data_IF_546520945840
#
_entry.id   IF_546520945840
#
_cell.length_a   1.000
_cell.length_b   1.000
_cell.length_c   1.000
_cell.angle_alpha   90.00
_cell.angle_beta   90.00
_cell.angle_gamma   90.00
#
_symmetry.space_group_name_H-M   'P 1'
#
loop_
_entity.id
_entity.type
_entity.pdbx_description
1 polymer ?
#
# COMPACT_ATOMS: atom_id res chain seq x y z
N UNK A 1 58.49 -56.58 -76.57
CA UNK A 1 57.40 -56.12 -76.07
C UNK A 1 56.90 -55.63 -74.79
N UNK A 2 56.95 -54.30 -74.80
CA UNK A 2 57.47 -54.03 -73.33
C UNK A 2 56.08 -53.83 -72.37
N UNK A 3 55.80 -54.27 -71.29
CA UNK A 3 55.08 -53.95 -70.35
C UNK A 3 55.11 -52.46 -69.71
N UNK A 4 54.84 -51.30 -69.92
CA UNK A 4 54.81 -50.13 -68.82
C UNK A 4 53.85 -49.70 -68.73
N UNK A 5 53.49 -48.59 -67.30
CA UNK A 5 53.02 -47.48 -66.63
C UNK A 5 51.70 -47.41 -66.45
N UNK A 6 51.84 -48.00 -65.20
CA UNK A 6 50.59 -47.43 -64.47
C UNK A 6 51.43 -47.09 -62.64
N UNK A 7 51.65 -46.00 -62.58
CA UNK A 7 52.02 -45.55 -61.27
C UNK A 7 52.24 -44.59 -60.93
N UNK A 8 50.83 -43.37 -61.01
CA UNK A 8 51.14 -42.00 -60.55
C UNK A 8 50.03 -41.49 -60.41
N UNK A 9 49.03 -41.49 -59.39
CA UNK A 9 48.15 -40.70 -59.12
C UNK A 9 47.33 -41.17 -58.01
N UNK A 10 48.35 -40.65 -56.24
CA UNK A 10 47.56 -41.16 -55.46
C UNK A 10 48.23 -40.22 -54.14
N UNK A 11 48.62 -38.82 -54.32
CA UNK A 11 49.16 -37.96 -53.32
C UNK A 11 48.24 -36.39 -53.34
N UNK A 12 47.67 -36.18 -53.71
CA UNK A 12 46.47 -34.71 -53.51
C UNK A 12 45.47 -34.77 -52.55
N UNK A 13 44.91 -36.03 -52.33
CA UNK A 13 43.83 -35.46 -51.19
C UNK A 13 44.15 -36.01 -49.88
N UNK A 14 45.20 -35.87 -49.46
CA UNK A 14 45.28 -35.76 -48.33
C UNK A 14 45.71 -34.46 -47.38
N UNK A 15 46.33 -33.25 -48.72
CA UNK A 15 46.56 -31.98 -47.97
C UNK A 15 45.17 -31.13 -47.76
N UNK A 16 44.54 -31.71 -48.46
CA UNK A 16 42.90 -30.51 -48.90
C UNK A 16 42.58 -30.82 -47.40
N UNK A 17 42.24 -32.49 -46.45
CA UNK A 17 41.97 -32.59 -45.51
C UNK A 17 42.23 -31.90 -44.22
N UNK A 18 43.86 -31.71 -44.07
CA UNK A 18 44.45 -31.06 -42.93
C UNK A 18 43.91 -30.00 -42.89
N UNK A 19 44.20 -29.00 -44.10
CA UNK A 19 43.49 -27.59 -44.50
C UNK A 19 42.23 -27.52 -43.88
N UNK A 20 41.10 -28.21 -44.03
CA UNK A 20 39.69 -27.74 -43.46
C UNK A 20 39.83 -28.34 -42.15
N UNK A 21 40.55 -28.86 -41.58
CA UNK A 21 40.79 -29.49 -40.24
C UNK A 21 40.86 -28.94 -39.26
N UNK A 22 41.88 -27.75 -39.54
CA UNK A 22 42.42 -26.25 -39.08
C UNK A 22 41.91 -25.26 -39.12
N UNK A 23 40.57 -25.11 -39.76
CA UNK A 23 39.86 -23.79 -40.33
C UNK A 23 38.69 -24.20 -39.35
N UNK A 24 37.69 -25.57 -39.76
CA UNK A 24 37.16 -26.02 -38.34
C UNK A 24 37.48 -25.64 -37.54
N UNK A 25 38.52 -26.29 -36.72
CA UNK A 25 39.06 -25.56 -35.12
C UNK A 25 39.25 -24.27 -34.89
N UNK A 26 39.36 -23.38 -35.68
CA UNK A 26 39.91 -22.24 -35.41
C UNK A 26 38.35 -21.66 -35.41
N UNK A 27 37.63 -22.07 -36.71
CA UNK A 27 35.85 -21.63 -35.93
C UNK A 27 34.95 -22.06 -34.55
N UNK A 28 35.38 -23.66 -34.59
CA UNK A 28 34.78 -23.98 -33.32
C UNK A 28 35.64 -23.14 -31.89
N UNK A 29 36.52 -22.67 -31.89
CA UNK A 29 37.41 -22.28 -31.00
C UNK A 29 36.18 -20.01 -30.69
N UNK A 30 36.82 -19.80 -32.05
CA UNK A 30 35.64 -18.56 -31.84
C UNK A 30 34.32 -18.43 -31.44
N UNK A 31 33.70 -19.82 -31.94
CA UNK A 31 32.27 -20.12 -31.60
C UNK A 31 32.22 -20.13 -30.39
N UNK A 32 33.23 -20.93 -29.38
CA UNK A 32 33.36 -21.11 -28.08
C UNK A 32 33.25 -19.95 -27.36
N UNK A 33 34.56 -18.90 -27.89
CA UNK A 33 34.46 -17.97 -26.66
C UNK A 33 33.50 -16.91 -27.18
N UNK A 34 32.75 -17.05 -28.04
CA UNK A 34 31.34 -16.10 -28.54
C UNK A 34 30.44 -16.61 -27.63
N UNK A 35 30.02 -17.66 -27.24
CA UNK A 35 28.95 -18.38 -26.38
C UNK A 35 29.36 -18.66 -24.82
N UNK A 36 30.30 -18.54 -24.55
CA UNK A 36 31.52 -17.63 -23.14
C UNK A 36 30.79 -16.60 -22.58
N UNK A 37 31.49 -15.61 -24.07
CA UNK A 37 31.17 -14.30 -24.05
C UNK A 37 29.72 -14.22 -23.27
N UNK A 38 28.90 -14.54 -24.51
CA UNK A 38 27.13 -14.47 -24.14
C UNK A 38 26.54 -15.36 -23.05
N UNK A 39 26.98 -16.65 -22.37
CA UNK A 39 26.19 -16.78 -21.62
C UNK A 39 26.89 -15.93 -19.73
N UNK A 40 28.04 -15.33 -20.33
CA UNK A 40 29.27 -14.90 -19.00
C UNK A 40 28.19 -13.12 -18.95
N UNK A 41 27.80 -12.46 -19.76
CA UNK A 41 26.65 -11.36 -19.48
C UNK A 41 25.31 -11.98 -19.21
N UNK A 42 25.00 -13.10 -19.60
CA UNK A 42 23.64 -13.24 -19.06
C UNK A 42 23.71 -13.05 -17.76
N UNK A 43 25.22 -13.85 -17.25
CA UNK A 43 25.13 -13.91 -15.32
C UNK A 43 24.81 -12.79 -15.38
N UNK A 44 25.64 -11.36 -15.57
CA UNK A 44 25.72 -10.05 -14.70
C UNK A 44 24.32 -9.62 -14.96
N UNK A 45 23.43 -9.90 -15.91
CA UNK A 45 21.93 -9.05 -16.24
C UNK A 45 21.10 -9.90 -15.52
N UNK A 46 21.36 -11.04 -14.84
CA UNK A 46 20.54 -11.80 -14.24
C UNK A 46 20.74 -11.59 -12.58
N UNK A 47 21.69 -11.26 -12.30
CA UNK A 47 22.29 -10.62 -11.06
C UNK A 47 21.96 -9.21 -10.80
N UNK A 48 21.70 -8.19 -11.87
CA UNK A 48 21.15 -6.90 -11.93
C UNK A 48 19.42 -7.31 -11.54
N UNK A 49 18.88 -7.92 -12.10
CA UNK A 49 17.67 -8.17 -12.21
C UNK A 49 17.54 -8.97 -10.16
N UNK A 50 18.25 -9.66 -9.95
CA UNK A 50 18.08 -10.15 -8.53
C UNK A 50 17.98 -8.95 -7.18
N UNK A 51 19.49 -8.66 -8.06
CA UNK A 51 19.24 -7.09 -6.46
C UNK A 51 18.48 -5.86 -6.72
N UNK A 52 17.77 -5.78 -8.12
CA UNK A 52 16.73 -4.71 -8.34
C UNK A 52 15.19 -5.24 -7.37
N UNK A 53 14.87 -6.72 -7.58
CA UNK A 53 14.03 -7.29 -6.83
C UNK A 53 13.96 -7.06 -5.44
N UNK A 54 15.32 -7.21 -4.89
CA UNK A 54 15.45 -7.29 -3.24
C UNK A 54 15.56 -6.00 -2.75
N UNK A 55 16.12 -5.06 -3.58
CA UNK A 55 16.02 -3.57 -3.40
C UNK A 55 14.54 -3.30 -3.56
N UNK A 56 13.92 -3.61 -4.22
CA UNK A 56 12.29 -3.40 -4.24
C UNK A 56 11.73 -4.04 -3.39
N UNK A 57 12.00 -4.94 -2.86
CA UNK A 57 11.18 -5.54 -1.43
C UNK A 57 11.69 -4.67 0.08
N UNK A 58 12.85 -4.44 -0.02
CA UNK A 58 13.23 -3.77 0.68
C UNK A 58 12.25 -2.31 1.00
N UNK A 59 12.72 -1.56 0.13
CA UNK A 59 12.01 -0.31 0.19
C UNK A 59 10.48 -0.71 0.28
N UNK A 60 9.76 -1.57 -0.53
CA UNK A 60 8.19 -1.97 0.00
C UNK A 60 8.13 -1.71 1.56
N UNK A 61 9.07 -2.86 1.79
CA UNK A 61 8.64 -3.20 3.76
C UNK A 61 9.16 -1.66 4.21
N UNK A 62 10.08 -1.37 3.92
CA UNK A 62 10.17 0.38 4.75
C UNK A 62 9.42 1.36 4.42
N UNK A 63 8.51 1.64 3.22
CA UNK A 63 7.57 2.18 2.77
C UNK A 63 6.26 1.64 4.28
N UNK A 64 5.80 0.48 3.92
CA UNK A 64 4.62 0.27 4.97
C UNK A 64 5.25 0.01 6.42
N UNK A 65 6.51 -0.57 7.11
CA UNK A 65 6.36 0.41 8.05
C UNK A 65 6.17 1.47 8.42
N UNK A 66 6.93 2.60 7.98
CA UNK A 66 6.98 3.73 7.97
C UNK A 66 5.60 4.52 8.03
N UNK A 67 4.62 3.52 7.30
CA UNK A 67 2.95 4.45 7.22
C UNK A 67 2.58 3.54 8.45
N UNK A 68 2.62 2.07 8.34
CA UNK A 68 2.29 2.04 9.54
C UNK A 68 2.79 2.55 11.43
N UNK A 69 3.76 2.99 11.54
CA UNK A 69 4.11 3.52 12.39
C UNK A 69 3.30 5.34 12.43
N UNK A 70 2.22 5.73 11.32
CA UNK A 70 2.01 6.45 11.74
C UNK A 70 0.58 6.85 12.46
N UNK A 71 -0.12 5.43 12.35
CA UNK A 71 -1.30 4.95 13.34
C UNK A 71 -1.04 4.38 14.35
N UNK A 72 0.19 4.86 15.14
CA UNK A 72 0.78 4.69 16.79
C UNK A 72 0.00 5.85 17.64
N UNK A 73 -0.25 5.59 18.82
CA UNK A 73 -0.88 6.78 19.63
C UNK A 73 -0.34 8.12 19.48
N UNK A 74 0.73 8.36 19.58
CA UNK A 74 1.65 9.31 19.80
C UNK A 74 2.92 9.10 18.32
N UNK A 75 2.58 9.36 17.24
CA UNK A 75 3.48 8.86 16.08
C UNK A 75 4.16 10.74 15.96
N UNK A 76 4.84 10.57 15.24
CA UNK A 76 6.32 11.48 15.31
C UNK A 76 6.80 11.44 13.61
N UNK A 77 7.11 12.60 13.18
CA UNK A 77 8.33 12.05 11.58
C UNK A 77 9.87 11.50 12.26
N UNK A 78 10.23 11.98 13.22
CA UNK A 78 11.45 10.91 13.62
C UNK A 78 10.94 9.09 13.99
N UNK A 79 9.89 8.82 14.62
CA UNK A 79 9.72 7.79 14.94
C UNK A 79 8.78 6.81 13.67
N UNK A 80 8.33 7.56 12.74
CA UNK A 80 8.36 6.96 11.41
C UNK A 80 8.97 7.02 10.62
N UNK A 81 10.29 7.78 10.45
CA UNK A 81 11.40 7.63 9.61
C UNK A 81 11.76 6.33 10.32
N UNK A 82 12.57 6.03 11.23
CA UNK A 82 12.78 5.38 12.04
C UNK A 82 12.55 3.58 11.82
N UNK A 83 11.40 3.90 11.74
CA UNK A 83 10.44 2.29 11.97
C UNK A 83 10.79 2.03 9.79
N UNK A 84 11.13 3.06 9.11
CA UNK A 84 11.24 2.78 7.65
C UNK A 84 12.60 2.46 7.50
N UNK A 85 13.09 3.12 8.34
CA UNK A 85 14.74 2.93 8.21
C UNK A 85 15.08 1.01 8.67
N UNK A 86 14.55 0.78 9.60
CA UNK A 86 14.57 -0.09 10.44
C UNK A 86 14.40 -1.56 9.82
N UNK A 87 13.25 -1.52 9.36
CA UNK A 87 12.55 -2.37 8.41
C UNK A 87 13.28 -2.81 6.96
N UNK A 88 13.86 -1.77 6.22
CA UNK A 88 14.28 -1.44 5.22
C UNK A 88 15.40 -1.72 5.65
N UNK A 89 16.23 -2.07 6.30
CA UNK A 89 17.64 -2.55 6.42
C UNK A 89 17.47 -3.81 6.53
N UNK A 90 16.40 -4.48 7.81
CA UNK A 90 16.16 -5.84 8.23
C UNK A 90 16.33 -6.56 7.05
N UNK A 91 15.86 -6.27 5.59
CA UNK A 91 16.04 -6.63 4.62
C UNK A 91 17.17 -7.01 3.83
N UNK A 92 18.00 -8.13 3.39
CA UNK A 92 19.05 -8.00 3.38
C UNK A 92 18.90 -8.09 1.47
N UNK A 93 20.23 -7.51 1.17
CA UNK A 93 20.63 -7.79 -0.53
C UNK A 93 21.28 -9.21 -0.89
N UNK A 94 21.57 -10.66 -0.61
CA UNK A 94 22.21 -11.17 -0.52
C UNK A 94 22.88 -11.18 -2.16
N UNK A 95 22.44 -10.84 -3.03
CA UNK A 95 22.67 -10.76 -4.27
C UNK A 95 24.01 -9.83 -4.38
N UNK A 96 24.04 -8.70 -3.57
CA UNK A 96 25.21 -7.56 -3.73
C UNK A 96 26.59 -8.08 -2.95
N UNK A 97 25.91 -8.62 -1.90
CA UNK A 97 26.96 -8.86 -1.08
C UNK A 97 27.01 -10.93 -0.49
N UNK A 98 27.65 -11.33 -1.22
CA UNK A 98 27.84 -12.85 -1.06
C UNK A 98 28.49 -13.33 0.04
N UNK A 99 29.42 -12.13 0.32
CA UNK A 99 30.32 -12.86 1.42
C UNK A 99 29.94 -12.32 2.89
N UNK A 100 28.79 -11.48 3.17
CA UNK A 100 28.73 -10.91 4.00
C UNK A 100 27.76 -11.68 5.02
N UNK A 101 28.00 -12.91 5.85
CA UNK A 101 27.30 -13.91 7.33
C UNK A 101 26.55 -12.01 7.65
N UNK A 102 24.99 -12.00 7.87
CA UNK A 102 24.69 -11.04 8.11
C UNK A 102 24.91 -9.71 8.53
N UNK A 103 23.42 -8.85 7.82
CA UNK A 103 23.46 -7.71 8.23
C UNK A 103 23.78 -6.70 6.90
N UNK A 104 23.32 -6.86 5.73
CA UNK A 104 24.19 -5.91 5.23
C UNK A 104 23.07 -5.80 3.87
N UNK A 105 21.55 -4.73 4.91
CA UNK A 105 20.21 -4.73 4.27
C UNK A 105 20.71 -3.36 3.50
N UNK A 106 20.06 -2.62 3.16
CA UNK A 106 19.71 -1.58 2.68
C UNK A 106 19.64 -0.35 3.84
N UNK A 107 21.05 0.50 2.93
CA UNK A 107 21.10 1.67 4.29
C UNK A 107 20.85 2.93 3.65
N UNK A 108 19.76 2.91 4.01
CA UNK A 108 19.10 4.59 4.04
C UNK A 108 19.33 5.72 5.17
N UNK A 109 19.25 6.83 4.32
CA UNK A 109 19.85 7.99 5.40
C UNK A 109 18.54 8.46 6.24
N UNK A 110 18.72 8.92 7.20
CA UNK A 110 17.21 9.66 7.87
C UNK A 110 17.46 11.09 7.47
N UNK A 111 16.13 11.33 6.94
CA UNK A 111 15.64 12.59 5.65
C UNK A 111 15.16 13.58 6.86
N UNK A 112 15.84 13.98 8.16
CA UNK A 112 15.71 14.98 8.88
C UNK A 112 15.10 16.38 7.85
N UNK A 113 15.34 17.03 6.95
CA UNK A 113 14.89 18.00 6.29
C UNK A 113 13.91 18.09 5.42
N UNK A 114 13.09 16.31 5.37
CA UNK A 114 12.01 16.07 4.45
C UNK A 114 12.33 16.32 3.11
N UNK A 115 13.54 16.48 2.87
CA UNK A 115 13.52 16.50 1.03
C UNK A 115 12.88 15.98 0.31
N UNK A 116 12.94 16.13 -0.76
CA UNK A 116 12.05 15.40 -2.12
C UNK A 116 12.81 14.18 -2.39
N UNK A 117 14.14 14.31 -2.73
CA UNK A 117 15.10 13.35 -3.06
C UNK A 117 15.90 12.63 -1.67
N UNK A 118 15.11 13.13 -0.68
CA UNK A 118 15.86 12.20 0.77
C UNK A 118 15.44 10.34 0.27
N UNK A 119 15.95 9.90 0.96
CA UNK A 119 15.94 8.32 1.64
C UNK A 119 14.14 7.90 1.96
N UNK A 120 13.94 8.82 2.83
CA UNK A 120 12.68 8.44 3.67
C UNK A 120 11.84 9.87 3.54
N UNK A 121 10.71 9.79 2.82
CA UNK A 121 10.00 11.40 2.69
C UNK A 121 8.40 11.27 2.98
N UNK A 122 8.47 12.30 3.84
CA UNK A 122 7.05 12.17 4.07
C UNK A 122 6.03 13.40 3.38
N UNK A 123 4.49 13.01 3.22
CA UNK A 123 3.78 13.81 2.77
C UNK A 123 2.21 13.18 2.71
N UNK A 124 1.52 13.77 1.85
CA UNK A 124 -0.15 13.77 2.08
C UNK A 124 -0.17 13.33 0.42
N UNK A 125 -1.21 11.89 0.67
CA UNK A 125 -1.34 11.62 -0.75
C UNK A 125 -3.13 11.83 -0.90
N UNK A 126 -3.48 12.17 -2.08
CA UNK A 126 -4.72 12.88 -2.04
C UNK A 126 -5.40 11.59 -3.15
N UNK A 127 -6.49 11.07 -2.36
CA UNK A 127 -6.98 9.32 -2.63
C UNK A 127 -7.87 9.89 -3.95
N UNK A 128 -8.46 11.38 -4.37
CA UNK A 128 -9.54 11.38 -5.41
C UNK A 128 -8.27 11.70 -6.99
N UNK A 129 -6.98 12.40 -6.58
CA UNK A 129 -6.42 12.99 -7.56
C UNK A 129 -5.51 11.57 -7.81
N UNK A 130 -4.97 11.02 -6.51
CA UNK A 130 -3.67 10.03 -7.08
C UNK A 130 -2.67 10.92 -6.77
N UNK A 131 -2.40 11.76 -6.40
CA UNK A 131 -1.18 12.57 -6.02
C UNK A 131 -0.82 12.93 -4.69
N UNK A 132 0.89 12.71 -4.72
CA UNK A 132 1.46 12.64 -3.12
C UNK A 132 2.04 13.93 -3.86
N UNK A 133 2.16 14.70 -2.33
CA UNK A 133 2.57 16.09 -2.06
C UNK A 133 3.47 15.94 -1.00
N UNK A 134 4.57 16.46 -1.16
CA UNK A 134 5.49 16.72 0.06
C UNK A 134 5.20 17.39 1.43
N UNK A 135 5.29 16.44 2.63
CA UNK A 135 5.04 17.88 3.62
C UNK A 135 5.97 18.84 3.86
N UNK A 136 5.47 20.42 4.35
CA UNK A 136 6.25 21.19 4.35
C UNK A 136 7.24 20.85 5.95
N UNK A 137 8.43 21.55 5.85
CA UNK A 137 9.68 21.20 7.31
C UNK A 137 9.22 22.53 7.98
N UNK A 138 9.00 22.29 9.30
CA UNK A 138 8.95 21.48 10.20
C UNK A 138 7.92 20.25 9.47
N UNK A 139 7.82 19.36 9.64
CA UNK A 139 6.67 18.31 9.35
C UNK A 139 5.83 18.02 10.37
N UNK A 140 4.83 18.43 10.17
CA UNK A 140 3.57 18.56 10.86
C UNK A 140 2.52 16.82 10.63
N UNK A 141 3.01 15.83 11.74
CA UNK A 141 2.94 14.79 10.95
C UNK A 141 1.45 14.85 11.62
N UNK A 142 0.64 15.64 12.17
CA UNK A 142 -1.32 15.01 11.94
C UNK A 142 -1.68 15.25 10.43
N UNK A 143 -1.08 16.01 9.54
CA UNK A 143 -1.46 16.31 7.96
C UNK A 143 -0.54 14.98 6.98
N UNK A 144 0.34 13.96 7.68
CA UNK A 144 1.05 13.06 6.82
C UNK A 144 0.16 11.80 7.00
N UNK A 145 -0.58 11.60 6.05
CA UNK A 145 -0.67 9.83 5.66
C UNK A 145 -0.12 9.53 4.75
N UNK A 146 0.55 9.30 4.40
CA UNK A 146 2.26 8.94 2.91
C UNK A 146 3.65 9.05 3.61
N UNK A 147 4.19 7.85 3.33
CA UNK A 147 5.68 7.77 3.43
C UNK A 147 6.13 6.94 2.14
N UNK A 148 7.28 7.78 1.33
CA UNK A 148 7.79 7.12 0.37
C UNK A 148 9.40 7.13 0.48
N UNK A 149 9.47 5.59 0.08
CA UNK A 149 11.04 5.37 0.91
C UNK A 149 12.16 5.36 -0.48
N UNK A 150 13.01 5.79 -0.72
CA UNK A 150 14.05 5.92 -2.09
C UNK A 150 15.33 5.32 -1.15
N UNK A 151 15.23 4.21 -2.52
CA UNK A 151 16.58 3.42 -1.98
C UNK A 151 17.60 3.40 -3.64
N UNK A 152 19.14 3.99 -3.23
CA UNK A 152 19.80 3.72 -4.62
C UNK A 152 20.84 3.10 -4.41
N UNK A 153 21.72 2.37 -5.56
CA UNK A 153 22.94 1.76 -5.33
C UNK A 153 23.56 2.58 -6.50
N UNK A 154 24.64 3.10 -6.02
CA UNK A 154 25.31 4.07 -7.00
C UNK A 154 26.99 3.94 -6.26
N UNK A 155 28.06 4.33 -7.42
CA UNK A 155 29.19 4.30 -6.75
C UNK A 155 29.25 4.82 -5.48
N UNK A 156 28.78 6.08 -5.39
CA UNK A 156 29.10 6.81 -4.16
C UNK A 156 27.84 5.75 -3.18
N UNK A 157 27.17 5.01 -3.24
CA UNK A 157 26.75 4.28 -2.12
C UNK A 157 26.68 2.74 -3.11
N UNK A 158 27.60 2.14 -3.10
CA UNK A 158 27.26 0.69 -2.86
C UNK A 158 27.14 0.37 -4.19
N UNK A 159 27.70 0.45 -5.42
CA UNK A 159 27.17 0.32 -6.46
C UNK A 159 27.20 -1.54 -6.66
N UNK A 160 26.28 -1.87 -7.56
CA UNK A 160 26.64 -3.87 -7.84
C UNK A 160 28.01 -3.54 -8.86
N UNK A 161 28.97 -4.31 -8.29
CA UNK A 161 29.96 -4.53 -8.95
C UNK A 161 29.43 -5.49 -10.36
N UNK A 162 29.58 -5.54 -11.50
CA UNK A 162 29.60 -6.14 -12.86
C UNK A 162 31.12 -6.99 -13.29
N UNK A 163 30.74 -8.57 -13.52
CA UNK A 163 32.15 -9.42 -13.33
C UNK A 163 32.79 -9.49 -14.93
N UNK A 164 31.37 -9.40 -15.67
CA UNK A 164 32.02 -9.97 -17.44
C UNK A 164 31.60 -8.55 -18.35
N UNK A 165 30.99 -7.77 -17.79
CA UNK A 165 30.31 -6.49 -18.63
C UNK A 165 31.51 -5.43 -18.18
N UNK A 166 32.75 -5.69 -17.45
CA UNK A 166 33.75 -5.16 -17.14
C UNK A 166 34.54 -5.12 -18.67
N UNK A 167 34.81 -6.48 -19.38
CA UNK A 167 35.54 -6.53 -20.63
C UNK A 167 35.06 -5.43 -21.51
N UNK A 168 33.63 -5.18 -21.19
CA UNK A 168 33.25 -3.93 -22.08
C UNK A 168 33.60 -2.97 -21.53
N UNK A 169 33.91 -2.33 -20.79
CA UNK A 169 34.10 -1.08 -19.75
C UNK A 169 33.23 -0.60 -19.14
N UNK A 170 31.86 -1.28 -18.62
CA UNK A 170 31.20 -1.58 -17.46
C UNK A 170 31.12 -2.29 -16.63
N UNK A 171 32.08 -1.34 -15.27
CA UNK A 171 32.47 -1.78 -14.03
C UNK A 171 31.39 -2.03 -12.71
N UNK A 172 30.17 -1.18 -13.00
CA UNK A 172 29.19 -1.10 -12.30
C UNK A 172 27.62 -0.94 -12.87
N UNK A 173 26.65 -1.53 -12.11
CA UNK A 173 25.60 -1.14 -12.04
C UNK A 173 25.18 -0.14 -10.98
N UNK A 174 24.53 0.70 -11.69
CA UNK A 174 23.47 1.95 -10.58
C UNK A 174 22.29 1.23 -10.65
N UNK A 175 20.84 1.68 -9.56
CA UNK A 175 19.98 1.40 -9.56
C UNK A 175 19.28 1.97 -8.59
N UNK A 176 17.83 2.77 -8.65
CA UNK A 176 16.96 3.27 -8.19
C UNK A 176 15.77 2.75 -7.49
N UNK A 177 15.21 2.50 -6.94
CA UNK A 177 13.82 2.13 -6.13
C UNK A 177 13.42 2.93 -5.28
N UNK A 178 11.65 3.26 -5.51
CA UNK A 178 10.80 3.93 -4.85
C UNK A 178 10.08 2.87 -4.69
N UNK A 179 9.43 3.19 -2.72
CA UNK A 179 7.85 2.71 -3.12
C UNK A 179 7.42 3.55 -2.14
N UNK A 180 6.24 3.99 -2.08
CA UNK A 180 5.34 4.45 -1.53
C UNK A 180 3.93 3.61 -0.84
N UNK A 181 4.01 4.33 0.83
CA UNK A 181 2.67 3.54 1.25
C UNK A 181 1.84 4.44 1.66
N UNK A 182 0.91 4.76 1.67
CA UNK A 182 -0.15 5.60 2.54
C UNK A 182 -1.01 4.38 3.13
N UNK A 183 -1.44 5.61 4.46
CA UNK A 183 -2.86 4.84 5.23
C UNK A 183 -3.80 5.52 4.86
N UNK A 184 -5.29 4.05 4.45
CA UNK A 184 -6.22 4.35 4.18
C UNK A 184 -6.71 3.37 4.49
N UNK A 185 -8.69 3.43 4.08
CA UNK A 185 -9.11 2.26 4.80
C UNK A 185 -10.16 1.79 3.67
N UNK A 186 -10.80 0.69 3.35
CA UNK A 186 -11.36 0.10 2.29
C UNK A 186 -12.37 0.61 1.48
N UNK A 187 -12.38 1.10 0.57
CA UNK A 187 -13.29 2.30 -0.34
C UNK A 187 -14.80 1.63 0.08
N UNK A 188 -14.94 0.40 -0.19
CA UNK A 188 -16.15 -0.25 -0.18
C UNK A 188 -16.68 -1.60 0.89
N UNK A 189 -17.36 -1.32 1.46
CA UNK A 189 -17.82 -2.26 2.84
C UNK A 189 -19.51 -2.56 2.49
N UNK A 190 -19.88 -3.41 3.49
CA UNK A 190 -21.08 -3.36 4.03
C UNK A 190 -21.73 -2.92 5.36
N UNK A 191 -22.30 -2.06 5.72
CA UNK A 191 -22.56 -1.83 7.18
C UNK A 191 -23.65 -2.51 7.68
N UNK A 192 -23.10 -2.34 8.85
CA UNK A 192 -23.90 -3.38 9.61
C UNK A 192 -25.47 -2.81 10.71
N UNK A 193 -25.28 -1.62 10.59
CA UNK A 193 -26.30 -0.79 11.25
C UNK A 193 -27.04 0.31 10.22
N UNK A 194 -28.24 0.71 10.33
CA UNK A 194 -28.79 1.83 9.49
C UNK A 194 -28.26 3.19 9.86
N UNK A 195 -26.91 3.31 10.00
CA UNK A 195 -27.07 4.99 10.93
C UNK A 195 -25.22 5.48 10.14
N UNK A 196 -25.20 6.48 10.07
CA UNK A 196 -24.05 7.44 9.19
C UNK A 196 -23.69 8.29 10.21
N UNK A 197 -22.06 8.39 10.47
CA UNK A 197 -21.52 9.35 10.93
C UNK A 197 -21.29 10.58 10.03
N UNK A 198 -21.47 11.78 10.40
CA UNK A 198 -20.78 12.93 9.47
C UNK A 198 -19.33 12.99 9.37
N UNK A 199 -18.28 12.89 8.43
CA UNK A 199 -17.01 13.52 8.71
C UNK A 199 -16.71 14.31 9.42
N UNK A 200 -17.23 15.25 9.52
CA UNK A 200 -17.14 16.59 10.49
C UNK A 200 -16.30 16.57 11.91
N UNK A 201 -16.50 15.20 12.47
CA UNK A 201 -16.90 15.03 13.68
C UNK A 201 -15.18 14.55 13.96
N UNK A 202 -14.74 13.89 12.68
CA UNK A 202 -13.10 14.21 12.64
C UNK A 202 -12.73 14.93 12.25
N UNK A 203 -12.96 16.04 11.91
CA UNK A 203 -12.12 17.48 11.18
C UNK A 203 -11.23 18.26 12.64
N UNK A 204 -10.40 18.49 12.63
CA UNK A 204 -9.69 19.04 13.43
C UNK A 204 -8.51 18.21 14.74
N UNK A 205 -9.20 16.87 14.64
CA UNK A 205 -8.31 15.65 14.89
C UNK A 205 -7.29 14.78 13.83
N UNK A 206 -6.21 14.22 14.27
CA UNK A 206 -5.47 13.93 12.95
C UNK A 206 -6.05 13.24 11.90
N UNK A 207 -6.90 13.83 10.98
CA UNK A 207 -6.62 13.20 9.89
C UNK A 207 -7.37 11.64 9.75
N UNK A 208 -7.98 11.32 11.28
CA UNK A 208 -8.94 10.12 11.43
C UNK A 208 -8.44 9.13 12.39
N UNK A 209 -6.63 9.64 12.46
CA UNK A 209 -5.88 8.77 13.31
C UNK A 209 -6.23 8.65 14.96
N UNK A 210 -7.10 10.02 15.19
CA UNK A 210 -7.78 10.17 16.99
C UNK A 210 -8.55 10.11 16.77
N UNK A 211 -9.34 8.93 17.17
CA UNK A 211 -11.04 8.95 17.20
C UNK A 211 -11.84 10.09 18.01
N UNK A 212 -12.89 10.33 17.91
CA UNK A 212 -13.28 11.32 19.27
C UNK A 212 -13.51 10.42 19.64
N UNK A 213 -13.94 10.97 21.14
CA UNK A 213 -13.82 10.10 22.16
C UNK A 213 -15.14 9.54 22.32
N UNK A 214 -16.08 10.52 22.09
CA UNK A 214 -17.68 9.76 21.85
C UNK A 214 -18.84 10.34 20.73
N UNK A 215 -19.48 9.53 20.47
CA UNK A 215 -20.14 10.22 19.53
C UNK A 215 -20.99 10.05 19.78
N UNK A 216 -22.55 10.77 19.43
CA UNK A 216 -23.82 10.77 19.76
C UNK A 216 -24.55 11.11 18.60
N UNK A 217 -25.91 9.80 18.41
CA UNK A 217 -27.02 10.09 17.32
C UNK A 217 -27.99 10.94 18.87
N UNK A 218 -28.65 11.90 18.57
CA UNK A 218 -29.67 12.29 19.47
C UNK A 218 -30.46 12.93 18.41
N UNK A 219 -31.61 12.88 18.47
CA UNK A 219 -32.84 14.04 18.40
C UNK A 219 -32.61 15.33 18.67
N UNK A 220 -31.79 16.22 19.32
CA UNK A 220 -31.31 17.44 19.55
C UNK A 220 -29.97 17.74 18.62
N UNK A 221 -28.94 16.86 18.85
CA UNK A 221 -27.80 16.98 18.04
C UNK A 221 -27.67 16.31 16.27
N UNK A 222 -28.20 16.97 15.51
CA UNK A 222 -28.16 16.24 13.78
C UNK A 222 -26.80 16.69 12.89
N UNK A 223 -25.27 17.09 14.14
CA UNK A 223 -24.35 17.53 13.83
C UNK A 223 -23.32 16.09 13.38
N UNK A 224 -23.51 15.17 14.35
CA UNK A 224 -22.72 13.88 14.40
C UNK A 224 -23.32 12.85 13.38
N UNK A 225 -24.28 12.20 14.01
CA UNK A 225 -24.45 10.84 13.45
C UNK A 225 -25.90 11.15 12.93
N UNK A 226 -26.44 10.85 11.85
CA UNK A 226 -27.72 10.63 11.20
C UNK A 226 -28.47 9.04 11.09
N UNK A 227 -29.68 9.07 10.79
CA UNK A 227 -30.16 7.43 10.71
C UNK A 227 -29.92 7.71 8.72
N UNK A 228 -29.93 6.25 8.48
CA UNK A 228 -29.66 6.16 6.82
C UNK A 228 -30.77 5.51 6.56
N UNK A 229 -31.72 5.62 5.52
CA UNK A 229 -32.23 4.62 4.77
C UNK A 229 -31.58 3.97 3.09
N UNK A 230 -30.31 4.33 3.34
CA UNK A 230 -29.01 3.99 2.40
C UNK A 230 -29.87 4.59 0.88
N UNK A 231 -29.74 3.93 0.00
CA UNK A 231 -30.33 4.16 -1.16
C UNK A 231 -32.37 4.38 -1.13
N UNK A 232 -32.53 3.87 -0.28
CA UNK A 232 -34.30 3.67 -0.09
C UNK A 232 -34.83 4.94 0.38
N UNK A 233 -35.74 4.91 1.14
CA UNK A 233 -37.01 5.56 1.62
C UNK A 233 -35.93 5.55 3.37
N UNK A 234 -36.02 7.06 4.19
CA UNK A 234 -35.90 7.20 5.55
C UNK A 234 -36.52 6.80 6.27
N UNK A 235 -37.77 6.73 6.28
CA UNK A 235 -39.17 6.62 6.90
C UNK A 235 -38.53 5.66 8.26
N UNK A 236 -39.46 5.79 9.52
CA UNK A 236 -38.60 4.63 10.45
C UNK A 236 -39.54 2.93 10.58
N UNK A 237 -40.64 2.95 9.68
CA UNK A 237 -40.14 1.51 8.57
C UNK A 237 -39.19 1.03 8.00
N UNK A 238 -38.86 1.79 7.31
CA UNK A 238 -37.60 1.37 6.76
C UNK A 238 -36.32 1.36 7.67
N UNK A 239 -35.57 2.47 7.90
CA UNK A 239 -34.79 1.74 8.86
C UNK A 239 -35.04 0.80 9.82
N UNK A 240 -35.92 0.12 10.64
CA UNK A 240 -36.04 -0.38 11.70
C UNK A 240 -35.63 -1.58 10.34
N UNK A 241 -36.82 -1.92 9.13
CA UNK A 241 -36.42 -2.81 8.43
C UNK A 241 -34.62 -3.71 8.53
N UNK A 242 -33.51 -2.47 8.28
CA UNK A 242 -32.64 -2.83 8.26
C UNK A 242 -31.60 -3.51 9.38
N UNK A 243 -32.54 -2.70 10.52
CA UNK A 243 -32.05 -2.72 12.14
C UNK A 243 -32.59 -4.97 12.17
N UNK A 244 -33.69 -4.73 12.39
CA UNK A 244 -34.27 -6.17 12.37
C UNK A 244 -33.54 -7.40 11.44
N UNK A 245 -33.55 -6.88 10.24
CA UNK A 245 -32.50 -7.52 8.75
C UNK A 245 -31.32 -6.71 8.34
N UNK A 246 -29.79 -6.63 9.35
CA UNK A 246 -28.88 -6.57 8.69
C UNK A 246 -28.44 -7.51 7.13
N UNK A 247 -29.22 -8.24 7.10
CA UNK A 247 -28.56 -8.75 5.63
C UNK A 247 -29.27 -8.26 4.35
N UNK A 248 -29.98 -7.25 4.46
CA UNK A 248 -30.31 -6.47 3.45
C UNK A 248 -29.58 -4.88 3.65
N UNK A 249 -29.08 -4.98 4.30
CA UNK A 249 -28.47 -3.63 4.02
C UNK A 249 -27.39 -3.15 3.05
N UNK A 250 -27.10 -2.91 1.98
CA UNK A 250 -26.72 -2.72 0.92
C UNK A 250 -24.78 -2.71 0.73
N UNK A 251 -24.11 -3.15 0.01
CA UNK A 251 -22.72 -2.92 -0.48
C UNK A 251 -22.63 -1.35 -0.44
N UNK A 252 -22.15 -0.53 0.22
CA UNK A 252 -21.48 1.01 -0.19
C UNK A 252 -20.26 0.92 -0.65
N UNK A 253 -20.04 1.71 -1.69
CA UNK A 253 -18.72 2.24 -2.19
C UNK A 253 -18.75 4.18 -1.85
N UNK A 254 -17.26 4.34 -1.70
CA UNK A 254 -17.19 5.89 -1.00
C UNK A 254 -17.03 6.27 -2.49
N UNK A 255 -17.76 7.72 -2.49
CA UNK A 255 -18.53 8.62 -3.35
C UNK A 255 -20.22 8.07 -3.85
N UNK A 256 -20.60 6.79 -3.19
CA UNK A 256 -22.01 6.35 -3.08
C UNK A 256 -22.62 7.94 -2.32
N UNK A 257 -24.03 8.14 -2.95
CA UNK A 257 -24.92 9.28 -2.43
C UNK A 257 -25.99 8.71 -1.19
N UNK A 258 -26.43 8.41 -0.59
CA UNK A 258 -27.13 8.32 0.71
C UNK A 258 -28.33 8.92 0.98
N UNK A 259 -29.41 8.74 1.42
CA UNK A 259 -30.63 8.86 2.30
C UNK A 259 -30.42 9.08 3.64
N UNK A 260 -30.03 10.43 4.49
CA UNK A 260 -30.11 10.57 5.50
C UNK A 260 -31.31 10.89 6.23
N UNK A 261 -31.52 10.70 7.59
CA UNK A 261 -32.65 11.63 8.06
C UNK A 261 -32.43 11.81 9.34
N UNK A 262 -32.72 13.35 10.19
CA UNK A 262 -32.17 13.63 11.59
C UNK A 262 -34.12 13.38 12.31
N UNK A 263 -34.90 12.73 11.55
CA UNK A 263 -36.09 12.79 12.34
C UNK A 263 -36.43 11.95 13.57
N UNK A 264 -37.17 12.65 14.39
CA UNK A 264 -37.23 11.73 15.77
C UNK A 264 -38.33 10.32 15.58
N UNK A 265 -37.02 9.41 15.77
CA UNK A 265 -37.99 8.17 15.36
C UNK A 265 -37.83 7.08 16.11
N UNK A 266 -38.62 7.61 17.60
CA UNK A 266 -38.64 6.69 18.57
C UNK A 266 -38.44 5.30 18.56
N UNK A 267 -39.07 4.54 17.30
CA UNK A 267 -39.44 3.05 17.15
C UNK A 267 -37.73 2.38 17.08
N UNK A 268 -36.71 3.32 16.15
CA UNK A 268 -35.57 3.21 15.93
C UNK A 268 -34.76 3.07 16.69
N UNK A 269 -35.28 3.93 18.06
CA UNK A 269 -34.04 3.56 19.11
C UNK A 269 -34.31 2.41 20.03
N UNK A 270 -36.13 2.09 20.11
CA UNK A 270 -36.00 0.85 20.60
C UNK A 270 -35.54 -0.06 20.21
N UNK A 271 -35.61 -0.66 18.54
CA UNK A 271 -35.05 -1.42 17.81
C UNK A 271 -33.03 -1.61 18.01
N UNK A 272 -32.88 -0.05 18.09
CA UNK A 272 -31.00 -0.15 18.52
C UNK A 272 -30.70 -0.99 19.60
N UNK A 273 -31.84 -0.38 20.85
CA UNK A 273 -31.52 -1.19 21.93
C UNK A 273 -31.55 -2.59 22.22
N UNK A 274 -32.68 -2.86 21.47
CA UNK A 274 -32.55 -4.35 21.72
C UNK A 274 -31.77 -5.52 20.42
N UNK A 275 -31.57 -5.06 19.52
CA UNK A 275 -30.81 -5.33 18.61
C UNK A 275 -29.03 -5.34 18.38
N UNK A 276 -28.62 -4.07 19.21
CA UNK A 276 -27.51 -3.62 19.11
C UNK A 276 -27.34 -3.03 20.89
N UNK A 277 -27.42 -4.40 21.28
CA UNK A 277 -26.54 -4.24 23.24
C UNK A 277 -25.63 -3.42 22.98
N UNK A 278 -25.18 -3.16 24.74
CA UNK A 278 -23.60 -2.38 24.61
C UNK A 278 -23.06 -3.16 24.78
N UNK A 279 -21.81 -3.03 24.12
CA UNK A 279 -20.61 -3.78 23.62
C UNK A 279 -20.47 -3.81 22.40
N UNK A 280 -22.15 -4.17 21.52
CA UNK A 280 -21.81 -4.24 20.00
C UNK A 280 -21.13 -3.73 19.19
N UNK A 281 -20.31 -3.55 18.55
CA UNK A 281 -19.58 -3.44 17.22
C UNK A 281 -20.33 -3.24 15.88
N UNK A 282 -20.67 -2.26 15.20
CA UNK A 282 -21.37 -1.23 14.38
C UNK A 282 -20.56 -1.13 13.29
N UNK A 283 -20.75 -1.63 11.65
CA UNK A 283 -19.70 -0.62 11.10
C UNK A 283 -20.36 0.05 10.24
N UNK A 284 -20.17 1.23 9.88
CA UNK A 284 -21.20 2.44 9.53
C UNK A 284 -20.47 3.50 8.40
N UNK A 285 -20.53 4.02 7.38
CA UNK A 285 -20.42 4.98 6.73
C UNK A 285 -19.86 6.12 7.22
N UNK A 286 -18.95 6.77 6.75
CA UNK A 286 -18.77 8.14 7.29
C UNK A 286 -19.23 8.71 5.82
N UNK A 287 -19.83 9.74 6.62
CA UNK A 287 -20.37 11.08 4.92
C UNK A 287 -19.80 12.26 5.22
N UNK A 288 -20.06 13.03 4.30
CA UNK A 288 -19.98 14.28 3.97
C UNK A 288 -22.10 14.61 3.72
N UNK A 289 -22.07 15.45 5.06
CA UNK A 289 -23.98 15.97 5.66
C UNK A 289 -23.91 16.65 3.98
N UNK A 290 -24.89 17.21 3.49
CA UNK A 290 -25.43 18.02 2.52
C UNK A 290 -26.19 18.98 3.43
N UNK A 291 -25.89 20.31 3.48
CA UNK A 291 -26.68 21.03 4.49
C UNK A 291 -27.79 21.52 3.78
N UNK A 292 -29.18 21.27 4.49
CA UNK A 292 -30.45 21.34 4.25
C UNK A 292 -31.42 19.97 2.93
N UNK A 293 -30.19 19.63 2.45
CA UNK A 293 -30.42 18.08 2.13
C UNK A 293 -30.56 16.98 2.69
N UNK A 294 -31.69 16.10 2.68
CA UNK A 294 -31.40 14.86 3.17
C UNK A 294 -30.74 13.90 2.77
N UNK A 295 -29.72 14.01 2.17
CA UNK A 295 -28.10 13.15 1.85
C UNK A 295 -26.48 13.35 2.43
N UNK A 296 -26.34 12.17 1.89
CA UNK A 296 -24.54 12.27 2.23
C UNK A 296 -23.75 11.19 1.38
N UNK A 297 -22.54 12.07 1.27
CA UNK A 297 -22.11 11.25 -0.06
C UNK A 297 -20.78 10.53 0.94
N UNK A 298 -20.72 9.13 1.05
CA UNK A 298 -19.52 8.19 1.17
C UNK A 298 -18.44 8.74 1.13
N UNK A 299 -17.59 8.71 2.18
CA UNK A 299 -16.66 9.17 1.74
C UNK A 299 -15.45 8.12 2.57
N UNK A 300 -15.85 6.74 3.50
CA UNK A 300 -15.54 5.96 4.00
C UNK A 300 -16.16 5.43 4.91
N UNK A 301 -15.75 4.25 5.94
CA UNK A 301 -16.09 3.81 6.68
C UNK A 301 -15.33 3.68 7.80
N UNK A 302 -16.54 3.44 9.24
CA UNK A 302 -15.16 3.48 10.71
C UNK A 302 -16.27 2.47 11.67
N UNK A 303 -15.70 1.83 12.20
CA UNK A 303 -16.44 0.91 13.40
C UNK A 303 -16.36 1.74 15.05
N UNK A 304 -18.24 1.37 15.16
CA UNK A 304 -18.22 2.04 16.22
C UNK A 304 -18.39 1.30 17.41
N UNK A 305 -18.59 0.92 18.69
CA UNK A 305 -19.11 0.38 19.43
C UNK A 305 -19.95 1.25 20.44
N UNK A 306 -21.64 0.50 20.51
CA UNK A 306 -22.29 0.69 21.14
C UNK A 306 -22.43 0.71 22.57
N UNK A 307 -22.39 2.07 23.39
CA UNK A 307 -21.56 2.14 24.36
C UNK A 307 -23.45 2.20 25.80
N UNK A 308 -24.54 3.16 25.05
CA UNK A 308 -25.30 2.96 25.86
C UNK A 308 -26.60 3.66 24.68
N UNK A 309 -27.93 2.76 24.60
CA UNK A 309 -28.94 3.18 24.02
C UNK A 309 -29.86 3.92 24.94
N UNK A 310 -30.72 5.69 25.09
CA UNK A 310 -30.94 6.18 25.95
C UNK A 310 -32.56 6.17 24.49
N UNK A 311 -33.54 5.40 24.72
CA UNK A 311 -34.74 5.00 24.72
C UNK A 311 -36.41 5.70 24.80
N UNK A 312 -36.35 5.71 26.30
CA UNK A 312 -37.58 6.44 27.46
C UNK A 312 -37.75 7.73 27.46
N UNK A 313 -36.34 8.24 27.65
CA UNK A 313 -36.54 9.89 27.96
C UNK A 313 -35.99 10.78 26.93
N UNK A 314 -36.16 12.15 26.84
CA UNK A 314 -36.31 12.81 25.75
C UNK A 314 -34.78 13.74 26.07
N UNK A 315 -33.68 14.18 25.88
CA UNK A 315 -33.28 13.49 24.38
C UNK A 315 -33.13 11.94 24.39
N UNK A 316 -33.51 11.11 23.14
CA UNK A 316 -33.34 10.03 22.93
C UNK A 316 -31.79 10.33 22.34
N UNK A 317 -30.81 9.24 22.96
CA UNK A 317 -29.75 9.29 21.74
C UNK A 317 -28.94 7.28 21.90
N UNK A 318 -27.64 7.62 21.80
CA UNK A 318 -26.83 6.50 21.21
C UNK A 318 -25.99 7.16 21.60
N UNK A 319 -24.75 6.30 22.46
CA UNK A 319 -23.50 6.66 22.90
C UNK A 319 -22.64 5.94 22.21
N UNK A 320 -21.52 6.53 21.56
CA UNK A 320 -20.74 5.29 21.18
C UNK A 320 -19.38 5.36 21.13
N UNK A 321 -18.22 4.67 21.16
CA UNK A 321 -16.67 5.11 21.37
C UNK A 321 -16.46 4.45 19.56
N UNK A 322 -15.99 5.06 18.93
CA UNK A 322 -14.86 4.95 17.85
C UNK A 322 -13.60 3.52 18.35
N UNK A 323 -13.86 2.17 17.41
CA UNK A 323 -13.15 0.76 18.19
C UNK A 323 -12.30 0.73 16.83
N UNK A 324 -11.38 -0.14 17.00
CA UNK A 324 -10.75 -0.89 15.78
C UNK A 324 -11.80 -2.05 14.86
N UNK A 325 -11.66 -1.65 14.02
CA UNK A 325 -11.81 -3.31 12.80
C UNK A 325 -11.00 -4.05 12.72
N UNK A 326 -11.08 -5.29 13.13
CA UNK A 326 -10.22 -6.56 13.68
C UNK A 326 -10.86 -7.39 11.73
N UNK A 327 -12.01 -6.75 11.01
CA UNK A 327 -12.64 -7.49 10.24
C UNK A 327 -12.75 -7.63 8.99
N UNK A 328 -11.99 -6.40 8.66
CA UNK A 328 -12.17 -5.29 7.41
C UNK A 328 -11.43 -6.47 6.33
N UNK A 329 -12.53 -6.85 4.87
CA UNK A 329 -12.12 -7.54 3.52
C UNK A 329 -10.77 -6.28 2.97
N UNK A 330 -10.01 -6.53 2.39
CA UNK A 330 -8.90 -6.17 2.03
C UNK A 330 -9.48 -6.17 0.57
N UNK A 331 -9.65 -5.09 -0.27
CA UNK A 331 -9.24 -5.54 -1.89
C UNK A 331 -9.15 -3.96 -1.97
N UNK A 332 -7.43 -4.76 -2.21
CA UNK A 332 -6.33 -3.43 -2.47
C UNK A 332 -6.67 -2.44 -3.78
N UNK A 333 -7.34 -2.96 -4.59
CA UNK A 333 -7.69 -2.12 -5.39
C UNK A 333 -8.50 -0.76 -5.20
N UNK A 334 -8.89 -0.65 -4.22
CA UNK A 334 -9.81 0.19 -3.82
C UNK A 334 -9.44 0.89 -2.03
N UNK A 335 -8.50 1.81 -2.11
CA UNK A 335 -8.49 2.87 -1.28
C UNK A 335 -9.06 4.02 -0.92
N UNK A 336 -9.45 4.42 0.18
CA UNK A 336 -10.01 5.26 1.02
C UNK A 336 -9.63 6.52 1.90
N UNK A 337 -9.68 7.74 2.33
CA UNK A 337 -9.42 8.40 3.56
C UNK A 337 -10.13 7.39 4.72
N UNK A 338 -8.83 7.77 5.58
CA UNK A 338 -9.19 6.72 6.67
C UNK A 338 -10.00 7.36 8.22
N UNK A 339 -10.93 7.29 8.17
CA UNK A 339 -11.50 7.49 9.52
C UNK A 339 -11.62 6.73 11.36
N UNK A 340 -11.06 7.14 12.34
CA UNK A 340 -10.89 6.10 13.43
C UNK A 340 -10.22 5.52 13.49
N UNK A 341 -10.09 4.19 13.83
CA UNK A 341 -9.15 3.14 14.10
C UNK A 341 -8.88 1.95 13.18
N UNK A 342 -9.88 2.16 11.69
CA UNK A 342 -9.83 1.47 10.69
C UNK A 342 -8.58 1.40 9.45
N UNK A 343 -7.43 1.99 9.87
CA UNK A 343 -6.72 2.46 9.24
C UNK A 343 -5.40 1.19 9.42
N UNK A 344 -5.00 1.38 7.96
CA UNK A 344 -4.06 0.02 7.24
C UNK A 344 -2.90 0.88 6.58
N UNK A 345 -1.88 0.36 6.27
CA UNK A 345 -0.79 0.69 5.33
C UNK A 345 -0.99 -0.06 4.12
N UNK A 346 -0.89 0.90 3.33
CA UNK A 346 -1.21 0.12 1.29
C UNK A 346 0.22 0.57 0.60
N UNK A 347 0.65 -0.29 -0.23
CA UNK A 347 1.76 0.15 -1.35
C UNK A 347 0.32 0.25 -1.96
N UNK A 348 1.17 1.56 -2.86
CA UNK A 348 0.46 2.76 -3.88
C UNK A 348 1.84 2.64 -5.04
N UNK A 349 1.16 1.86 -6.35
CA UNK A 349 1.74 2.31 -7.44
C UNK A 349 2.33 3.38 -8.66
#
# INVERSE_FOLDING_TARGET
>A
MPMSTLRAQRSSGRRHRASESGAALVLATVFLVVLLAAASLSFDISNMINVRQELGHAVDAGALAGAQALTAASPSASSVRKAALDLAAANPLPSLDKNAQGGNGVKLKHNSSNAAGGDVVLGTYDFTTSTFTLAPTPVDISTVNAVQVNARLSQAARALPLAFAAVFGATSFDTVRTAMSVIGATSKQKPTAPVAVNRDVFTGKAKGFLPPDDLYLSTKNLTDMAWTGFFGATNASAVKSFETDPSTIPQLKVGDVINITNANQTADYHAMKADYPPGTRILIPVCIFDPGIARGTVVGFTTLRVDFVQDTSDPKFIDTTVVPNNTGSTDPNTIAECFGTDCRSFLVN
#
